data_IF_944100918083
#
_entry.id   IF_944100918083
#
_cell.length_a   1.000
_cell.length_b   1.000
_cell.length_c   1.000
_cell.angle_alpha   90.00
_cell.angle_beta   90.00
_cell.angle_gamma   90.00
#
_symmetry.space_group_name_H-M   'P 1'
#
loop_
_entity.id
_entity.type
_entity.pdbx_description
1 polymer ?
#
# COMPACT_ATOMS: atom_id res chain seq x y z
N UNK A 1 12.51 1.18 -27.84
CA UNK A 1 13.63 1.49 -28.02
C UNK A 1 14.55 0.63 -28.57
N UNK A 2 15.31 1.61 -29.68
CA UNK A 2 16.28 0.78 -30.32
C UNK A 2 17.58 -0.18 -29.79
N UNK A 3 17.87 -1.41 -30.38
CA UNK A 3 18.82 -1.73 -29.79
C UNK A 3 20.22 -1.24 -29.85
N UNK A 4 20.37 0.20 -30.15
CA UNK A 4 21.72 1.17 -29.94
C UNK A 4 21.75 1.72 -28.81
N UNK A 5 20.11 1.95 -28.12
CA UNK A 5 19.90 2.23 -26.83
C UNK A 5 20.34 1.57 -25.65
N UNK A 6 19.86 0.29 -25.88
CA UNK A 6 20.31 -0.69 -24.82
C UNK A 6 21.90 -0.45 -24.65
N UNK A 7 22.35 -0.90 -26.20
CA UNK A 7 23.82 -1.01 -26.48
C UNK A 7 24.67 -0.09 -25.38
N UNK A 8 24.28 1.26 -25.74
CA UNK A 8 24.55 2.68 -24.88
C UNK A 8 24.97 2.60 -23.39
N UNK A 9 23.47 2.05 -23.42
CA UNK A 9 23.54 1.85 -21.74
C UNK A 9 24.32 1.24 -21.03
N UNK A 10 24.46 -0.39 -21.67
CA UNK A 10 25.21 -1.19 -21.08
C UNK A 10 26.80 -0.61 -20.75
N UNK A 11 27.43 -0.21 -21.95
CA UNK A 11 28.83 0.47 -22.29
C UNK A 11 28.95 1.47 -20.85
N UNK A 12 28.00 2.42 -21.14
CA UNK A 12 28.32 3.43 -20.04
C UNK A 12 28.06 2.59 -18.91
N UNK A 13 27.20 1.95 -18.16
CA UNK A 13 27.39 1.26 -17.18
C UNK A 13 28.49 0.34 -16.84
N UNK A 14 28.99 0.22 -17.24
CA UNK A 14 30.53 -1.05 -17.47
C UNK A 14 31.56 0.42 -17.20
N UNK A 15 31.52 1.50 -17.43
CA UNK A 15 32.38 2.85 -17.33
C UNK A 15 31.80 3.36 -16.22
N UNK A 16 30.75 2.74 -15.29
CA UNK A 16 30.51 3.55 -14.04
C UNK A 16 30.21 5.44 -14.49
N UNK A 17 29.74 5.78 -15.34
CA UNK A 17 29.70 6.36 -16.02
C UNK A 17 28.13 7.19 -15.78
N UNK A 18 27.33 8.10 -14.77
CA UNK A 18 26.30 8.25 -14.61
C UNK A 18 25.06 8.49 -15.81
N UNK A 19 24.45 8.08 -15.77
CA UNK A 19 23.93 8.82 -16.77
C UNK A 19 22.23 9.57 -16.75
N UNK A 20 21.64 10.89 -16.84
CA UNK A 20 19.96 10.76 -16.81
C UNK A 20 18.99 10.87 -18.30
N UNK A 21 18.30 10.70 -17.67
CA UNK A 21 17.01 10.10 -18.10
C UNK A 21 15.68 11.12 -17.61
N UNK A 22 15.10 11.99 -18.21
CA UNK A 22 13.54 12.72 -18.05
C UNK A 22 13.80 13.21 -16.43
N UNK A 23 15.45 13.41 -16.30
CA UNK A 23 15.69 14.19 -14.93
C UNK A 23 16.29 13.17 -13.92
N UNK A 24 16.03 12.37 -14.43
CA UNK A 24 16.53 10.74 -12.97
C UNK A 24 17.65 10.57 -13.77
N UNK A 25 18.53 10.78 -12.32
CA UNK A 25 20.30 9.78 -12.83
C UNK A 25 20.14 8.74 -12.38
N UNK A 26 20.70 8.06 -13.41
CA UNK A 26 20.81 6.47 -13.58
C UNK A 26 22.11 6.33 -12.92
N UNK A 27 22.69 5.92 -11.88
CA UNK A 27 23.44 5.71 -11.43
C UNK A 27 24.04 4.44 -10.30
N UNK A 28 22.78 3.66 -10.39
CA UNK A 28 22.65 2.14 -9.65
C UNK A 28 21.40 1.82 -10.51
N UNK A 29 21.71 0.02 -10.18
CA UNK A 29 20.51 -0.71 -10.73
C UNK A 29 19.23 -0.85 -10.92
N UNK A 30 19.16 -0.29 -9.50
CA UNK A 30 17.62 0.24 -9.14
C UNK A 30 17.03 1.05 -9.80
N UNK A 31 17.45 2.05 -10.12
CA UNK A 31 16.87 3.13 -10.88
C UNK A 31 16.96 2.83 -12.68
N UNK A 32 17.71 1.94 -12.76
CA UNK A 32 18.09 1.38 -14.37
C UNK A 32 16.74 0.46 -14.53
N UNK A 33 16.51 -0.59 -13.28
CA UNK A 33 15.33 -1.71 -13.48
C UNK A 33 14.00 -0.59 -13.27
N UNK A 34 13.69 0.10 -12.81
CA UNK A 34 12.81 1.38 -12.57
C UNK A 34 12.50 1.86 -13.65
N UNK A 35 13.38 2.51 -15.04
CA UNK A 35 13.82 3.60 -15.75
C UNK A 35 13.41 2.17 -17.18
N UNK A 36 13.84 1.26 -17.17
CA UNK A 36 13.49 0.25 -17.77
C UNK A 36 12.00 -0.53 -17.81
N UNK A 37 11.42 -0.59 -16.77
CA UNK A 37 10.12 -1.09 -16.54
C UNK A 37 9.21 0.36 -17.38
N UNK A 38 9.27 1.15 -16.45
CA UNK A 38 8.18 2.11 -17.03
C UNK A 38 8.38 2.63 -18.14
N UNK A 39 9.76 2.16 -18.92
CA UNK A 39 9.62 2.25 -20.80
C UNK A 39 9.34 1.19 -21.29
N UNK A 40 9.49 0.49 -21.21
CA UNK A 40 8.51 -0.99 -21.23
C UNK A 40 7.61 -1.14 -21.08
N UNK A 41 6.50 -0.71 -20.20
CA UNK A 41 5.42 -0.52 -19.78
C UNK A 41 4.96 0.59 -20.51
N UNK A 42 5.27 1.38 -21.36
CA UNK A 42 5.21 2.93 -21.58
C UNK A 42 4.23 3.70 -20.86
N UNK A 43 4.85 3.47 -18.91
CA UNK A 43 4.46 4.48 -18.38
C UNK A 43 4.95 5.92 -18.42
N UNK A 44 4.04 6.94 -18.56
CA UNK A 44 4.85 8.79 -18.45
C UNK A 44 5.52 8.80 -16.88
N UNK A 45 6.43 8.97 -16.92
CA UNK A 45 7.17 9.11 -15.84
C UNK A 45 8.23 10.25 -15.35
N UNK A 46 8.36 10.98 -14.60
CA UNK A 46 9.54 12.27 -14.61
C UNK A 46 10.14 12.56 -13.57
N UNK A 47 10.97 13.47 -12.72
CA UNK A 47 11.26 14.14 -11.92
C UNK A 47 10.42 15.47 -11.25
N UNK A 48 10.09 15.43 -10.30
CA UNK A 48 9.93 17.10 -9.62
C UNK A 48 10.29 17.37 -8.39
N UNK A 49 10.70 18.55 -8.51
CA UNK A 49 12.12 18.72 -7.26
C UNK A 49 12.91 17.62 -7.07
N UNK A 50 12.73 17.05 -5.95
CA UNK A 50 13.12 15.73 -5.28
C UNK A 50 12.34 14.52 -5.18
N UNK A 51 11.48 14.84 -5.84
CA UNK A 51 10.62 13.73 -5.71
C UNK A 51 10.74 13.27 -7.45
N UNK A 52 10.21 11.69 -8.05
CA UNK A 52 9.56 11.17 -8.58
C UNK A 52 8.04 11.21 -9.14
N UNK A 53 7.68 11.01 -10.20
CA UNK A 53 6.45 10.68 -10.44
C UNK A 53 5.89 9.88 -11.54
N UNK A 54 4.96 9.00 -11.33
CA UNK A 54 4.87 8.13 -12.56
C UNK A 54 2.86 8.62 -12.70
N UNK A 55 2.77 8.02 -14.34
CA UNK A 55 1.34 8.84 -14.58
C UNK A 55 0.69 7.22 -14.35
N UNK A 56 -0.34 6.97 -13.77
CA UNK A 56 -1.06 5.42 -14.15
C UNK A 56 -2.13 5.75 -14.31
N UNK A 57 -3.50 4.63 -14.73
CA UNK A 57 -4.52 5.05 -14.97
C UNK A 57 -5.44 5.23 -13.95
N UNK A 58 -5.22 5.46 -12.66
CA UNK A 58 -6.00 5.94 -11.65
C UNK A 58 -5.22 7.32 -10.71
N UNK A 59 -4.22 7.92 -12.09
CA UNK A 59 -3.69 9.29 -11.62
C UNK A 59 -1.90 9.42 -11.34
N UNK A 60 -1.94 10.40 -10.63
CA UNK A 60 -0.07 10.30 -10.60
C UNK A 60 -0.05 10.14 -9.70
N UNK A 61 1.21 9.49 -8.95
CA UNK A 61 1.79 9.02 -7.79
C UNK A 61 3.39 9.41 -7.74
N UNK A 62 3.62 9.51 -6.72
CA UNK A 62 4.81 10.71 -6.11
C UNK A 62 5.37 9.48 -5.38
N UNK A 63 6.70 9.75 -5.31
CA UNK A 63 7.56 9.10 -4.25
C UNK A 63 8.99 9.25 -4.62
N UNK A 64 10.08 8.37 -3.89
CA UNK A 64 11.52 8.60 -3.87
C UNK A 64 11.83 7.09 -4.71
N UNK A 65 12.66 6.99 -5.40
CA UNK A 65 13.22 5.72 -6.35
C UNK A 65 14.08 5.88 -5.07
N UNK A 66 13.81 3.69 -4.85
CA UNK A 66 13.06 2.74 -5.28
C UNK A 66 11.72 2.84 -5.28
N UNK A 67 11.41 3.29 -4.06
CA UNK A 67 9.74 3.25 -3.53
C UNK A 67 9.07 3.02 -4.74
N UNK A 68 8.71 4.35 -5.89
CA UNK A 68 8.11 4.14 -6.50
C UNK A 68 7.63 2.62 -7.23
N UNK A 69 8.55 2.18 -7.76
CA UNK A 69 8.63 0.69 -8.13
C UNK A 69 7.86 -0.26 -7.58
N UNK A 70 7.18 -0.14 -6.47
CA UNK A 70 6.26 -1.24 -5.82
C UNK A 70 4.98 -0.70 -6.70
N UNK A 71 4.99 0.43 -6.84
CA UNK A 71 3.34 1.02 -7.25
C UNK A 71 2.80 0.44 -8.88
N UNK A 72 3.52 -0.34 -9.26
CA UNK A 72 3.76 -0.68 -10.74
C UNK A 72 3.19 -2.79 -10.60
N UNK A 73 3.74 -2.71 -9.67
CA UNK A 73 3.08 -4.00 -9.50
C UNK A 73 1.23 -4.27 -10.02
N UNK A 74 0.94 -4.18 -11.39
CA UNK A 74 -0.31 -4.05 -11.48
C UNK A 74 -1.11 -5.21 -10.82
N UNK A 75 -0.68 -6.25 -10.26
CA UNK A 75 -1.21 -7.24 -9.33
C UNK A 75 -2.25 -6.71 -7.86
N UNK A 76 -2.00 -6.01 -7.79
CA UNK A 76 -2.84 -5.33 -6.57
C UNK A 76 -4.41 -5.38 -7.26
N UNK A 77 -4.63 -5.07 -8.09
CA UNK A 77 -6.19 -5.01 -9.08
C UNK A 77 -6.69 -6.05 -9.17
N UNK A 78 -6.22 -7.75 -9.07
CA UNK A 78 -6.52 -8.51 -9.01
C UNK A 78 -6.94 -9.07 -7.66
N UNK A 79 -5.99 -8.44 -6.62
CA UNK A 79 -5.98 -8.78 -5.13
C UNK A 79 -6.88 -8.26 -4.48
N UNK A 80 -7.37 -6.72 -5.09
CA UNK A 80 -8.43 -6.05 -3.81
C UNK A 80 -9.50 -5.75 -4.66
N UNK A 81 -9.66 -5.79 -5.93
CA UNK A 81 -11.59 -5.73 -6.90
C UNK A 81 -12.35 -6.62 -6.12
N UNK A 82 -12.03 -7.59 -5.50
CA UNK A 82 -13.42 -8.09 -4.24
C UNK A 82 -13.56 -7.74 -3.37
N UNK A 83 -12.79 -6.21 -3.20
CA UNK A 83 -13.70 -5.31 -2.05
C UNK A 83 -14.75 -4.32 -2.48
N UNK A 84 -16.07 -4.92 -1.83
CA UNK A 84 -17.02 -3.74 -2.43
C UNK A 84 -16.98 -2.20 -2.22
N UNK A 85 -15.84 -1.65 -2.45
CA UNK A 85 -15.79 -0.22 -2.47
C UNK A 85 -16.99 0.75 -2.47
N UNK A 86 -18.36 0.66 -3.77
CA UNK A 86 -19.06 1.47 -4.31
C UNK A 86 -20.05 2.15 -3.46
N UNK A 87 -19.81 3.53 -3.18
CA UNK A 87 -20.05 4.36 -2.43
C UNK A 87 -20.26 4.09 -0.56
N UNK A 88 -18.99 3.53 -0.59
CA UNK A 88 -18.50 2.89 0.75
C UNK A 88 -17.67 3.69 1.12
N UNK A 89 -17.36 4.02 2.67
CA UNK A 89 -15.51 4.50 3.60
C UNK A 89 -14.85 3.37 3.12
N UNK A 90 -13.78 3.37 2.73
CA UNK A 90 -12.67 2.66 2.18
C UNK A 90 -11.94 2.72 3.67
N UNK A 91 -11.31 1.62 4.24
CA UNK A 91 -10.10 1.82 5.33
C UNK A 91 -8.88 1.22 4.48
N UNK A 92 -7.92 1.73 4.27
CA UNK A 92 -7.05 1.43 3.43
C UNK A 92 -5.30 1.62 4.63
N UNK A 93 -5.48 0.26 5.37
CA UNK A 93 -4.03 0.45 5.81
C UNK A 93 -2.90 -0.24 5.33
N UNK A 94 -1.82 0.36 5.26
CA UNK A 94 -0.46 0.13 4.40
C UNK A 94 -0.98 0.93 3.01
N UNK A 95 -1.38 2.25 2.95
CA UNK A 95 -1.54 3.13 2.64
C UNK A 95 -0.43 3.31 1.39
N UNK A 96 0.68 3.14 1.78
CA UNK A 96 2.46 3.67 0.82
C UNK A 96 2.19 4.56 0.43
N UNK A 97 2.17 5.00 -1.08
CA UNK A 97 2.13 6.24 -1.91
C UNK A 97 0.81 6.35 -1.79
N UNK A 98 0.26 5.60 -1.84
CA UNK A 98 -1.48 6.04 -2.48
C UNK A 98 -2.28 5.25 -3.60
N UNK A 99 -1.56 4.55 -4.03
CA UNK A 99 -2.06 3.70 -5.13
C UNK A 99 -3.35 3.36 -5.43
N UNK A 100 -3.46 2.72 -4.17
CA UNK A 100 -4.31 1.89 -3.60
C UNK A 100 -5.76 2.75 -3.12
N UNK A 101 -5.37 4.03 -2.80
CA UNK A 101 -5.97 4.81 -2.26
C UNK A 101 -6.79 5.41 -4.26
N UNK A 102 -5.73 6.13 -4.71
CA UNK A 102 -6.38 6.45 -5.95
C UNK A 102 -7.13 5.13 -7.02
N UNK A 103 -7.41 4.01 -6.55
CA UNK A 103 -7.88 3.04 -7.29
C UNK A 103 -9.17 2.96 -6.51
N UNK A 104 -9.30 2.41 -5.66
CA UNK A 104 -10.39 2.60 -4.92
C UNK A 104 -11.45 4.15 -5.07
N UNK A 105 -10.92 5.34 -5.11
CA UNK A 105 -11.80 6.56 -5.42
C UNK A 105 -11.88 5.97 -7.29
N UNK A 106 -11.68 5.25 -7.75
CA UNK A 106 -11.58 5.20 -9.61
C UNK A 106 -12.88 4.00 -8.98
N UNK A 107 -12.95 3.29 -8.17
CA UNK A 107 -13.81 2.19 -8.30
C UNK A 107 -15.14 2.55 -7.60
N UNK A 108 -15.06 3.55 -7.55
CA UNK A 108 -16.55 4.23 -6.78
C UNK A 108 -16.17 4.31 -5.33
N UNK A 109 -15.24 4.06 -4.44
CA UNK A 109 -14.97 4.62 -3.41
C UNK A 109 -15.79 6.29 -2.96
N UNK A 110 -16.23 6.44 -2.17
CA UNK A 110 -16.84 7.43 -1.44
C UNK A 110 -15.68 8.51 -0.96
N UNK A 111 -15.30 7.54 0.10
CA UNK A 111 -13.74 8.26 0.97
C UNK A 111 -13.37 7.07 1.22
N UNK A 112 -11.78 7.57 1.50
CA UNK A 112 -10.57 6.77 1.72
C UNK A 112 -10.00 7.10 3.29
N UNK A 113 -9.90 6.30 4.11
CA UNK A 113 -9.33 6.76 5.48
C UNK A 113 -7.44 6.08 4.70
N UNK A 114 -6.47 6.54 4.73
CA UNK A 114 -4.84 5.76 4.14
C UNK A 114 -4.30 6.31 5.41
N UNK A 115 -3.76 4.80 6.02
CA UNK A 115 -3.19 5.09 7.24
C UNK A 115 -1.31 4.22 6.46
N UNK A 116 -0.50 5.28 6.72
CA UNK A 116 1.07 4.94 6.41
C UNK A 116 1.65 5.65 7.51
N UNK A 117 2.43 4.54 8.13
CA UNK A 117 3.17 4.80 9.40
C UNK A 117 4.93 5.71 8.78
N UNK A 118 5.38 5.08 8.08
CA UNK A 118 6.41 5.18 7.14
C UNK A 118 6.50 6.55 6.71
N UNK A 119 7.30 7.62 7.90
CA UNK A 119 7.23 9.39 7.39
C UNK A 119 7.33 9.36 5.83
N UNK A 120 8.41 9.19 5.68
CA UNK A 120 9.17 8.91 4.18
C UNK A 120 7.88 8.42 3.05
N UNK A 121 7.10 7.39 3.25
CA UNK A 121 5.47 7.09 2.02
C UNK A 121 4.79 7.58 2.39
N UNK A 122 4.22 8.12 3.55
CA UNK A 122 3.84 9.13 4.34
C UNK A 122 3.54 10.23 3.50
N UNK A 123 4.90 10.93 3.42
CA UNK A 123 4.94 12.60 2.63
C UNK A 123 5.06 12.25 1.19
N UNK A 124 5.05 11.09 0.27
CA UNK A 124 4.69 10.51 -1.12
C UNK A 124 3.36 10.46 -1.35
N UNK A 125 2.54 9.78 -0.19
CA UNK A 125 0.99 9.75 -0.31
C UNK A 125 0.61 10.62 0.03
N UNK A 126 0.76 12.25 0.61
CA UNK A 126 0.03 13.34 0.49
C UNK A 126 0.47 14.31 -0.79
N UNK A 127 1.59 13.94 -1.20
CA UNK A 127 1.83 14.42 -2.04
C UNK A 127 0.73 14.21 -3.49
N UNK A 128 0.81 12.54 -3.56
CA UNK A 128 0.07 11.92 -4.01
C UNK A 128 -1.65 12.61 -4.38
N UNK A 129 -1.80 12.42 -3.62
CA UNK A 129 -3.28 12.68 -3.04
C UNK A 129 -3.67 14.60 -3.45
N UNK A 130 -2.97 15.17 -3.14
CA UNK A 130 -2.83 16.59 -3.25
C UNK A 130 -2.16 16.86 -5.32
N UNK A 131 -1.96 16.18 -5.57
CA UNK A 131 -1.25 16.46 -7.30
C UNK A 131 -2.74 15.50 -7.75
N UNK A 132 -3.34 15.03 -7.57
CA UNK A 132 -5.14 14.45 -8.01
C UNK A 132 -6.42 15.30 -7.74
N UNK A 133 -5.86 16.23 -7.07
CA UNK A 133 -6.97 17.24 -5.89
C UNK A 133 -8.11 16.14 -5.93
N UNK A 134 -8.05 15.37 -4.65
CA UNK A 134 -8.74 14.46 -3.73
C UNK A 134 -8.56 14.23 -2.40
N UNK A 135 -7.96 15.91 -1.73
CA UNK A 135 -7.85 16.26 -0.78
C UNK A 135 -9.27 16.16 0.51
N UNK A 136 -10.44 16.30 -0.66
CA UNK A 136 -11.34 16.20 0.16
C UNK A 136 -12.46 14.91 0.55
N UNK A 137 -11.71 13.70 -0.46
CA UNK A 137 -12.21 12.56 -1.06
C UNK A 137 -10.92 11.41 0.39
N UNK A 138 -9.74 11.32 0.35
CA UNK A 138 -8.67 10.79 1.34
C UNK A 138 -8.16 11.66 2.47
N UNK A 139 -8.47 10.92 3.42
CA UNK A 139 -7.94 11.33 4.95
C UNK A 139 -6.99 10.47 4.95
N UNK A 140 -5.37 11.59 5.37
CA UNK A 140 -4.06 10.38 5.36
C UNK A 140 -3.98 10.89 6.93
N UNK A 141 -3.92 9.64 7.45
CA UNK A 141 -2.94 9.47 9.16
C UNK A 141 -1.72 8.53 9.15
N UNK A 142 -0.81 9.67 9.47
CA UNK A 142 1.03 9.15 9.87
C UNK A 142 1.00 8.18 10.49
N UNK A 143 0.11 6.78 11.14
CA UNK A 143 0.45 6.09 12.04
C UNK A 143 -0.06 4.54 11.72
N UNK A 144 0.31 3.97 12.21
CA UNK A 144 0.02 2.19 11.49
C UNK A 144 -0.95 1.53 12.50
N UNK A 145 -1.65 0.64 12.55
CA UNK A 145 -2.55 -0.47 13.12
C UNK A 145 -1.53 -1.34 13.80
N UNK A 146 -1.78 -1.87 15.36
CA UNK A 146 -1.03 -2.51 15.77
C UNK A 146 -1.46 -2.95 17.46
N UNK A 147 -0.94 -3.71 18.25
CA UNK A 147 -1.62 -4.45 19.82
C UNK A 147 -1.57 -3.87 20.29
N UNK A 148 -1.23 -2.26 20.29
CA UNK A 148 -1.35 -1.15 21.06
C UNK A 148 -0.95 0.13 20.64
N UNK A 149 -1.14 1.39 21.34
CA UNK A 149 -0.71 2.65 21.42
C UNK A 149 0.12 2.71 21.58
N UNK A 150 1.30 3.45 21.07
CA UNK A 150 2.67 3.78 21.01
C UNK A 150 4.29 3.90 19.70
N UNK A 151 4.61 3.52 20.20
CA UNK A 151 5.72 3.49 19.05
C UNK A 151 6.38 2.27 18.89
N UNK A 152 6.86 1.71 17.48
CA UNK A 152 7.42 0.20 16.82
C UNK A 152 8.39 0.87 16.38
N UNK A 153 9.34 0.19 16.04
CA UNK A 153 10.90 0.15 15.46
C UNK A 153 10.80 -1.07 14.54
N UNK A 154 10.87 -0.52 13.12
CA UNK A 154 10.65 -1.21 11.44
C UNK A 154 12.05 -0.91 11.14
N UNK A 155 12.35 -2.14 10.68
CA UNK A 155 13.41 -2.00 9.64
C UNK A 155 13.07 -2.46 8.24
N UNK A 156 13.72 -1.27 7.62
CA UNK A 156 12.70 -1.28 6.40
C UNK A 156 13.58 -2.31 5.44
N UNK A 157 13.04 -3.15 4.55
CA UNK A 157 13.28 -4.07 3.84
C UNK A 157 13.51 -3.51 2.50
N UNK A 158 14.02 -4.18 1.06
CA UNK A 158 14.41 -3.84 -0.23
C UNK A 158 12.75 -4.06 -0.41
N UNK A 159 12.30 -4.55 -0.12
CA UNK A 159 10.54 -4.36 -0.88
C UNK A 159 9.93 -4.52 0.20
N UNK A 160 8.93 -3.81 0.86
CA UNK A 160 8.33 -3.99 2.07
C UNK A 160 8.95 -3.67 3.23
N UNK A 161 8.07 -3.47 4.40
CA UNK A 161 8.51 -3.32 5.36
C UNK A 161 8.19 -4.50 6.52
N UNK A 162 9.34 -5.48 7.02
CA UNK A 162 9.10 -6.35 7.85
C UNK A 162 8.68 -5.90 9.56
N UNK A 163 7.76 -6.50 9.98
CA UNK A 163 7.84 -5.82 11.36
C UNK A 163 9.35 -6.94 12.54
N UNK A 164 10.27 -6.24 11.78
CA UNK A 164 11.46 -6.84 12.47
C UNK A 164 11.81 -5.49 13.17
N UNK A 165 12.48 -5.41 14.12
CA UNK A 165 13.35 -4.92 14.59
C UNK A 165 14.30 -3.92 14.07
N UNK A 166 13.77 -2.95 13.84
CA UNK A 166 14.93 -1.89 12.73
C UNK A 166 15.00 -0.36 13.12
N UNK A 167 15.54 0.87 12.19
CA UNK A 167 16.17 2.31 12.39
C UNK A 167 15.08 2.98 12.22
N UNK A 168 14.15 2.13 11.75
CA UNK A 168 12.94 3.53 11.54
C UNK A 168 11.65 3.16 12.58
N UNK A 169 11.57 4.32 13.50
CA UNK A 169 10.09 4.54 14.61
C UNK A 169 9.43 5.03 13.77
N UNK A 170 7.87 4.62 14.45
CA UNK A 170 6.70 4.87 13.50
C UNK A 170 5.98 4.86 14.79
N UNK A 171 5.10 5.85 14.68
CA UNK A 171 3.91 5.70 15.49
C UNK A 171 2.77 4.64 14.99
N UNK A 172 2.22 3.90 16.16
CA UNK A 172 1.25 2.99 16.10
C UNK A 172 -0.20 2.81 16.94
N UNK A 173 -1.07 2.57 16.39
CA UNK A 173 -2.63 2.89 17.26
C UNK A 173 -3.06 1.22 17.15
N UNK A 174 -3.85 0.95 18.62
CA UNK A 174 -4.39 0.10 18.85
C UNK A 174 -5.64 -0.48 17.51
N UNK A 175 -5.56 -1.99 17.57
CA UNK A 175 -6.22 -1.31 16.56
C UNK A 175 -7.76 -1.59 16.91
N UNK A 176 -8.23 -2.23 18.08
CA UNK A 176 -9.49 -1.88 19.03
C UNK A 176 -9.77 -0.76 18.77
N UNK A 177 -9.13 -0.14 19.29
CA UNK A 177 -9.46 1.66 19.59
C UNK A 177 -10.09 2.25 18.15
N UNK A 178 -8.80 1.98 17.28
CA UNK A 178 -9.42 2.95 15.98
C UNK A 178 -10.27 2.27 15.15
N UNK A 179 -10.46 1.17 15.19
CA UNK A 179 -11.85 0.52 14.69
C UNK A 179 -13.11 1.08 15.08
N UNK A 180 -12.92 1.16 16.75
CA UNK A 180 -14.36 1.65 17.93
C UNK A 180 -14.15 3.18 17.26
N UNK A 181 -13.18 3.79 16.57
CA UNK A 181 -13.18 5.41 16.86
C UNK A 181 -13.73 5.72 15.66
N UNK A 182 -13.30 4.74 14.33
CA UNK A 182 -13.78 4.69 12.64
C UNK A 182 -15.48 4.88 12.97
N UNK A 183 -15.81 3.22 13.61
CA UNK A 183 -17.12 3.53 13.99
C UNK A 183 -18.59 4.63 14.45
N UNK A 184 -17.49 4.84 15.72
CA UNK A 184 -18.24 6.21 16.26
C UNK A 184 -18.52 7.19 14.89
N UNK A 185 -17.21 7.54 14.30
CA UNK A 185 -17.25 8.64 13.20
C UNK A 185 -18.13 8.26 12.29
N UNK A 186 -18.25 7.30 11.46
CA UNK A 186 -18.60 6.98 10.36
C UNK A 186 -19.52 6.04 10.05
N UNK A 187 -20.00 4.97 11.27
CA UNK A 187 -20.95 4.23 11.58
C UNK A 187 -20.13 2.93 11.38
N UNK A 188 -21.23 2.01 10.40
CA UNK A 188 -20.68 0.26 10.35
C UNK A 188 -20.72 0.29 8.94
N UNK A 189 -21.07 1.12 7.97
CA UNK A 189 -20.67 0.54 6.53
C UNK A 189 -19.27 0.95 6.01
N UNK A 190 -18.57 0.35 6.58
CA UNK A 190 -17.15 0.55 5.66
C UNK A 190 -16.63 -0.70 5.78
N UNK A 191 -15.40 -0.61 4.32
CA UNK A 191 -14.56 -1.86 4.35
C UNK A 191 -13.36 -1.61 4.57
N UNK A 192 -12.39 -2.60 4.24
CA UNK A 192 -10.81 -2.42 5.26
C UNK A 192 -10.16 -3.51 4.03
N UNK A 193 -8.89 -2.27 3.62
CA UNK A 193 -8.10 -3.05 3.24
C UNK A 193 -7.11 -3.48 3.97
N UNK A 194 -6.68 -3.93 4.26
CA UNK A 194 -5.25 -4.46 5.21
C UNK A 194 -3.83 -5.34 4.30
N UNK A 195 -2.83 -4.20 4.22
CA UNK A 195 -1.42 -5.12 3.40
C UNK A 195 -0.64 -4.28 4.41
N UNK A 196 -0.35 -4.40 5.46
CA UNK A 196 0.91 -3.91 6.13
C UNK A 196 1.62 -4.44 7.28
N UNK A 197 2.37 -5.65 6.28
CA UNK A 197 3.80 -6.58 6.40
C UNK A 197 3.77 -7.28 7.74
N UNK A 198 2.50 -7.23 8.55
CA UNK A 198 2.69 -8.18 9.84
C UNK A 198 1.73 -7.55 10.68
N UNK A 199 0.90 -6.16 10.60
CA UNK A 199 0.38 -5.46 11.28
C UNK A 199 -1.59 -6.38 11.22
N UNK A 200 -1.50 -6.67 10.28
CA UNK A 200 -2.79 -7.80 10.45
C UNK A 200 -3.02 -8.91 11.48
N UNK A 201 -2.16 -9.50 11.96
CA UNK A 201 -2.03 -10.06 13.63
C UNK A 201 -2.77 -9.67 14.36
N UNK A 202 -2.82 -7.25 14.59
CA UNK A 202 -3.62 -7.69 15.68
C UNK A 202 -4.71 -7.86 15.96
N UNK A 203 -5.68 -7.84 14.45
CA UNK A 203 -6.57 -8.43 14.61
C UNK A 203 -7.30 -9.70 15.13
N UNK A 204 -6.40 -10.10 15.79
CA UNK A 204 -6.66 -11.90 16.62
C UNK A 204 -6.91 -11.20 17.98
N UNK A 205 -6.29 -10.17 18.48
CA UNK A 205 -6.99 -9.37 19.74
C UNK A 205 -8.15 -8.57 19.58
N UNK A 206 -8.81 -8.13 18.38
CA UNK A 206 -9.44 -7.12 18.48
C UNK A 206 -11.37 -7.99 18.69
N UNK A 207 -11.86 -8.01 19.69
CA UNK A 207 -13.10 -8.10 19.99
C UNK A 207 -14.08 -8.31 18.82
N UNK A 208 -14.70 -9.18 18.66
CA UNK A 208 -16.02 -9.47 17.79
C UNK A 208 -16.65 -8.49 17.42
N UNK A 209 -16.93 -7.74 18.17
CA UNK A 209 -17.98 -6.39 18.08
C UNK A 209 -17.06 -5.73 17.44
N UNK A 210 -15.54 -5.51 17.74
CA UNK A 210 -15.25 -4.30 16.90
C UNK A 210 -14.58 -4.89 15.32
N UNK A 211 -15.07 -5.92 15.37
CA UNK A 211 -14.35 -6.61 13.75
C UNK A 211 -15.94 -6.48 13.09
N UNK A 212 -16.68 -6.99 13.57
CA UNK A 212 -18.03 -6.48 12.92
C UNK A 212 -18.60 -5.05 12.65
N UNK A 213 -17.82 -4.31 12.70
CA UNK A 213 -18.25 -2.77 12.28
C UNK A 213 -17.82 -2.69 11.12
N UNK A 214 -16.65 -2.97 10.31
CA UNK A 214 -16.34 -2.98 9.00
C UNK A 214 -17.46 -4.53 8.42
N UNK A 215 -17.90 -4.06 7.24
CA UNK A 215 -18.79 -5.54 6.29
C UNK A 215 -17.50 -6.75 5.83
N UNK A 216 -16.48 -5.67 5.14
CA UNK A 216 -15.77 -6.69 4.69
C UNK A 216 -14.32 -6.75 5.06
N UNK A 217 -13.42 -7.32 5.18
CA UNK A 217 -11.51 -7.14 4.57
C UNK A 217 -11.00 -8.01 3.67
N UNK A 218 -10.29 -7.47 3.05
CA UNK A 218 -9.08 -7.88 2.00
C UNK A 218 -7.95 -8.14 2.91
N UNK A 219 -7.41 -8.92 3.23
CA UNK A 219 -5.71 -8.89 3.95
C UNK A 219 -5.14 -9.25 3.23
N UNK A 220 -3.48 -8.67 3.23
CA UNK A 220 -2.86 -9.26 2.72
C UNK A 220 -1.61 -10.23 3.95
N UNK A 221 -2.05 -11.36 3.51
CA UNK A 221 -1.31 -11.67 4.98
C UNK A 221 0.13 -12.40 5.29
N UNK A 222 0.95 -12.01 5.92
CA UNK A 222 2.04 -12.39 5.54
C UNK A 222 2.70 -13.48 6.80
N UNK A 223 2.31 -14.57 6.23
CA UNK A 223 2.38 -15.48 7.54
C UNK A 223 1.77 -16.89 7.41
N UNK A 224 1.65 -16.43 9.16
CA UNK A 224 0.44 -18.13 8.95
C UNK A 224 -0.91 -17.64 9.11
N UNK A 225 -1.61 -18.36 7.93
CA UNK A 225 -3.35 -17.79 7.62
C UNK A 225 -4.21 -18.34 8.57
N UNK A 226 -3.92 -19.50 9.04
CA UNK A 226 -4.82 -20.09 10.04
C UNK A 226 -5.32 -19.58 11.17
N UNK A 227 -4.52 -18.60 11.95
CA UNK A 227 -4.77 -17.97 12.83
C UNK A 227 -5.74 -16.96 12.73
N UNK A 228 -5.90 -16.47 11.36
CA UNK A 228 -6.79 -15.29 11.21
C UNK A 228 -8.10 -15.94 10.87
N UNK A 229 -8.14 -17.09 9.78
CA UNK A 229 -9.13 -17.65 9.44
C UNK A 229 -10.03 -18.06 10.94
N UNK A 230 -9.51 -18.57 11.74
CA UNK A 230 -10.08 -18.96 13.11
C UNK A 230 -10.79 -17.65 13.72
N UNK A 231 -9.91 -16.52 13.72
CA UNK A 231 -10.68 -15.25 14.39
C UNK A 231 -11.66 -14.86 13.77
N UNK A 232 -11.55 -14.93 12.06
CA UNK A 232 -12.62 -14.31 11.57
C UNK A 232 -13.50 -15.07 11.77
N UNK A 233 -13.68 -16.50 11.33
CA UNK A 233 -14.95 -17.13 11.72
C UNK A 233 -15.75 -16.90 12.87
N UNK A 234 -14.67 -17.29 13.98
CA UNK A 234 -15.71 -17.36 15.32
C UNK A 234 -16.52 -15.78 15.42
N UNK A 235 -16.16 -14.91 14.58
CA UNK A 235 -16.40 -13.77 14.58
C UNK A 235 -17.84 -13.07 13.47
N UNK A 236 -18.52 -14.46 12.80
CA UNK A 236 -19.30 -14.53 12.24
C UNK A 236 -18.70 -14.34 10.83
N UNK A 237 -17.57 -14.17 10.28
CA UNK A 237 -17.64 -13.72 8.76
C UNK A 237 -17.10 -15.41 8.36
N UNK A 238 -17.66 -14.72 7.16
CA UNK A 238 -17.18 -16.23 5.82
C UNK A 238 -16.07 -15.73 5.17
N UNK A 239 -15.26 -16.83 4.50
CA UNK A 239 -13.63 -16.26 3.85
C UNK A 239 -13.35 -16.67 2.78
N UNK A 240 -12.43 -16.10 1.89
CA UNK A 240 -12.00 -16.71 0.64
C UNK A 240 -10.76 -16.39 0.33
N UNK A 241 -10.24 -17.42 -0.36
CA UNK A 241 -8.52 -17.20 -0.64
C UNK A 241 -8.46 -16.91 -1.93
N UNK A 242 -8.43 -15.44 -2.28
CA UNK A 242 -8.26 -15.13 -3.57
C UNK A 242 -7.07 -15.38 -4.23
N UNK A 243 -6.42 -14.99 -3.72
CA UNK A 243 -4.73 -15.41 -4.23
C UNK A 243 -3.86 -16.10 -3.24
N UNK A 244 -2.94 -17.05 -3.85
CA UNK A 244 -1.75 -17.73 -2.42
C UNK A 244 -0.80 -16.96 -3.39
N UNK A 245 0.38 -16.68 -3.05
CA UNK A 245 1.60 -16.38 -3.52
C UNK A 245 2.71 -17.21 -2.74
N UNK A 246 3.58 -18.76 -3.09
CA UNK A 246 4.06 -19.03 -2.30
C UNK A 246 3.36 -19.96 -0.92
N UNK A 247 4.21 -20.20 -0.02
CA UNK A 247 3.96 -21.08 1.34
C UNK A 247 3.29 -19.71 2.04
N UNK A 248 3.55 -18.45 2.13
CA UNK A 248 3.31 -17.57 3.18
C UNK A 248 3.16 -16.08 2.77
N UNK A 249 2.21 -16.40 1.65
CA UNK A 249 1.52 -14.64 1.48
C UNK A 249 0.08 -15.00 0.62
N UNK A 250 -0.35 -14.71 1.17
CA UNK A 250 -2.43 -14.86 0.82
C UNK A 250 -2.59 -13.38 0.58
N UNK A 251 -3.81 -13.48 0.09
CA UNK A 251 -4.93 -12.56 -0.15
C UNK A 251 -6.09 -12.96 0.34
N UNK A 252 -6.41 -12.94 1.32
CA UNK A 252 -7.82 -13.26 1.68
C UNK A 252 -9.17 -12.16 1.82
N UNK A 253 -10.09 -12.52 1.51
CA UNK A 253 -11.86 -11.64 1.45
C UNK A 253 -11.92 -12.58 2.47
N UNK A 254 -12.66 -11.84 3.60
CA UNK A 254 -13.48 -11.54 4.42
C UNK A 254 -14.81 -10.99 4.49
N UNK A 255 -16.08 -11.98 4.46
CA UNK A 255 -17.15 -11.33 4.22
C UNK A 255 -17.78 -11.65 5.88
N UNK A 256 -19.21 -10.59 5.48
CA UNK A 256 -20.46 -10.96 6.96
C UNK A 256 -21.71 -10.56 5.94
N UNK A 257 -22.72 -11.27 6.35
CA UNK A 257 -24.10 -11.41 6.06
C UNK A 257 -24.61 -9.33 6.61
#
# INVERSE_FOLDING_TARGET
>A
MGPYYVFREVVRRLLGVPYTYRGITIDNVKTFKLISSLLYLGIDFGRDGDDYFVKTKYGVIYGKVPDILLTFTFEFENDYLVLDVKNKVVIDVGAYLGDTALAFLNWGARVVYAYEPISRFYEGLVKTIRANGVEDRVKVFNYGWWFYNGTLRLRLGYIGTGALPGDVEVRVVDSTEELLRIGRDIGNDFVVKMDCEGCEYSLLTVPCKALRLARQYVIEVHGALTPLIYKFINCGFKYEVVRQTGKRLFIVNFTRD
#
